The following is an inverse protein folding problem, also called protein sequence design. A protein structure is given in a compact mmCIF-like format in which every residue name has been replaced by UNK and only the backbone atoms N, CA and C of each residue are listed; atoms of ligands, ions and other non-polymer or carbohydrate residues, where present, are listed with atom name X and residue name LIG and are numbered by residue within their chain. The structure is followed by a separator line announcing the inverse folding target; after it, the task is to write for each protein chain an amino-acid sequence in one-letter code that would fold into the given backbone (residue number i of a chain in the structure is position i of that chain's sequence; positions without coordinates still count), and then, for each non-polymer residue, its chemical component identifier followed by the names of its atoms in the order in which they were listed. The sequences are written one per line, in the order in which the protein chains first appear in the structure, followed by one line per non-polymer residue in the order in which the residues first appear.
data_IF_398969830974
#
_entry.id   IF_398969830974
#
_cell.length_a   1.000
_cell.length_b   1.000
_cell.length_c   1.000
_cell.angle_alpha   90.00
_cell.angle_beta   90.00
_cell.angle_gamma   90.00
#
_symmetry.space_group_name_H-M   'P 1'
#
loop_
_entity.id
_entity.type
_entity.pdbx_description
1 polymer ?
#
# COMPACT_ATOMS: atom_id res chain seq x y z
N UNK A 1 41.60 35.73 -48.80
CA UNK A 1 41.39 34.50 -47.68
C UNK A 1 40.59 35.19 -46.53
N UNK A 2 39.60 34.01 -46.69
CA UNK A 2 38.59 34.64 -45.81
C UNK A 2 39.05 33.70 -44.27
N UNK A 3 38.92 33.56 -43.40
CA UNK A 3 39.44 33.05 -41.77
C UNK A 3 37.82 32.52 -41.65
N UNK A 4 38.06 30.95 -41.71
CA UNK A 4 37.57 30.16 -41.04
C UNK A 4 37.36 30.28 -39.51
N UNK A 5 35.72 30.37 -39.23
CA UNK A 5 35.95 30.62 -37.42
C UNK A 5 34.85 29.44 -37.21
N UNK A 6 35.71 28.69 -36.55
CA UNK A 6 35.34 27.28 -35.77
C UNK A 6 34.58 27.58 -34.57
N UNK A 7 33.27 27.58 -34.79
CA UNK A 7 32.58 27.58 -33.39
C UNK A 7 32.75 26.09 -32.83
N UNK A 8 33.21 26.10 -31.21
CA UNK A 8 33.09 24.86 -30.66
C UNK A 8 31.67 25.12 -29.88
N UNK A 9 32.02 23.56 -30.40
CA UNK A 9 30.15 22.46 -29.85
C UNK A 9 30.19 22.27 -28.34
N UNK A 10 29.43 22.88 -27.58
CA UNK A 10 28.93 23.33 -26.34
C UNK A 10 28.06 22.11 -26.60
N UNK A 11 28.30 21.06 -25.71
CA UNK A 11 27.97 19.58 -25.52
C UNK A 11 27.38 19.68 -24.36
N UNK A 12 26.05 20.10 -24.25
CA UNK A 12 24.96 20.63 -23.05
C UNK A 12 24.22 18.71 -23.31
N UNK A 13 25.09 18.41 -22.03
CA UNK A 13 24.96 17.02 -21.14
C UNK A 13 23.08 16.88 -20.90
N UNK A 14 22.39 16.91 -21.14
CA UNK A 14 21.00 16.67 -20.78
C UNK A 14 20.93 15.23 -19.78
N UNK A 15 21.57 16.35 -18.16
CA UNK A 15 20.82 15.04 -17.37
C UNK A 15 19.64 14.59 -17.13
N UNK A 16 19.28 13.84 -18.12
CA UNK A 16 17.98 12.74 -17.97
C UNK A 16 18.11 12.08 -16.74
N UNK A 17 17.71 13.05 -15.86
CA UNK A 17 17.44 12.04 -14.44
C UNK A 17 16.84 11.04 -14.58
N UNK A 18 17.51 9.98 -14.60
CA UNK A 18 16.62 8.58 -14.64
C UNK A 18 15.93 8.23 -13.13
N UNK A 19 14.81 8.66 -12.57
CA UNK A 19 14.11 8.23 -11.56
C UNK A 19 12.97 7.60 -11.84
N UNK A 20 13.15 6.63 -12.91
CA UNK A 20 11.95 5.33 -12.91
C UNK A 20 12.57 4.31 -12.41
N UNK A 21 13.80 3.83 -12.43
CA UNK A 21 14.04 2.30 -13.01
C UNK A 21 14.15 1.52 -10.90
N UNK A 22 14.31 2.31 -10.02
CA UNK A 22 14.55 1.94 -8.57
C UNK A 22 12.67 1.02 -8.17
N UNK A 23 12.02 1.79 -9.08
CA UNK A 23 10.26 1.48 -7.87
C UNK A 23 10.23 0.16 -8.77
N UNK A 24 10.37 -0.20 -9.89
CA UNK A 24 10.42 -1.62 -10.27
C UNK A 24 11.07 -2.81 -9.92
N UNK A 25 12.39 -2.47 -9.22
CA UNK A 25 13.15 -3.48 -8.56
C UNK A 25 12.70 -3.53 -6.97
N UNK A 26 11.98 -2.72 -6.29
CA UNK A 26 11.63 -2.82 -5.46
C UNK A 26 10.05 -3.44 -4.89
N UNK A 27 9.34 -4.18 -6.16
CA UNK A 27 8.27 -5.00 -6.15
C UNK A 27 8.57 -5.90 -6.00
N UNK A 28 8.39 -6.26 -4.55
CA UNK A 28 8.17 -8.11 -4.00
C UNK A 28 6.93 -9.06 -4.42
N UNK A 29 5.57 -8.46 -4.59
CA UNK A 29 4.86 -9.32 -4.54
C UNK A 29 4.66 -10.20 -6.06
N UNK A 30 4.53 -11.54 -5.79
CA UNK A 30 4.05 -12.21 -6.79
C UNK A 30 2.43 -12.34 -6.75
N UNK A 31 1.98 -11.54 -8.04
CA UNK A 31 0.65 -11.45 -7.72
C UNK A 31 -0.19 -12.48 -8.63
N UNK A 32 -1.64 -13.01 -9.03
CA UNK A 32 -2.01 -13.51 -9.72
C UNK A 32 -2.08 -12.26 -11.15
N UNK A 33 -2.48 -13.03 -11.84
CA UNK A 33 -2.71 -12.21 -13.73
C UNK A 33 -3.47 -11.12 -13.48
N UNK A 34 -3.38 -10.03 -14.28
CA UNK A 34 -3.93 -8.81 -14.15
C UNK A 34 -4.12 -7.78 -12.77
N UNK A 35 -3.85 -8.60 -12.19
CA UNK A 35 -3.93 -7.34 -10.71
C UNK A 35 -2.44 -6.65 -10.70
N UNK A 36 -2.92 -5.49 -10.21
CA UNK A 36 -2.40 -3.56 -10.47
C UNK A 36 -1.55 -4.08 -9.33
N UNK A 37 -0.34 -3.18 -9.28
CA UNK A 37 1.17 -3.43 -8.20
C UNK A 37 1.13 -2.03 -8.33
N UNK A 38 1.43 -1.52 -7.18
CA UNK A 38 1.80 -0.14 -6.72
C UNK A 38 3.35 -0.28 -5.76
N UNK A 39 4.40 0.24 -5.19
CA UNK A 39 5.21 0.88 -4.30
C UNK A 39 5.38 2.07 -3.98
N UNK A 40 5.11 1.72 -2.43
CA UNK A 40 5.40 3.50 -1.68
C UNK A 40 6.42 3.35 -0.73
N UNK A 41 6.97 4.37 -1.11
CA UNK A 41 8.43 4.40 0.37
C UNK A 41 7.56 4.78 1.62
N UNK A 42 8.57 4.56 2.70
CA UNK A 42 7.94 5.34 3.94
C UNK A 42 9.15 6.20 4.25
N UNK A 43 8.90 7.40 4.33
CA UNK A 43 7.47 7.66 5.11
C UNK A 43 6.10 7.52 4.07
N UNK A 44 5.12 6.94 4.48
CA UNK A 44 4.08 7.20 3.16
C UNK A 44 3.32 8.59 2.98
N UNK A 45 3.25 9.04 1.79
CA UNK A 45 2.92 10.60 1.43
C UNK A 45 1.48 11.08 2.19
N UNK A 46 0.85 9.73 2.32
CA UNK A 46 -0.74 9.87 2.99
C UNK A 46 -0.99 9.48 4.28
N UNK A 47 0.02 8.98 4.75
CA UNK A 47 -0.06 8.76 6.34
C UNK A 47 1.30 9.13 7.32
N UNK A 48 2.07 10.03 7.37
CA UNK A 48 3.33 10.47 7.32
C UNK A 48 3.71 10.57 9.10
N UNK A 49 2.63 9.79 9.62
CA UNK A 49 2.76 9.43 11.17
C UNK A 49 3.12 8.22 11.50
N UNK A 50 2.79 7.68 9.92
CA UNK A 50 3.32 6.26 10.02
C UNK A 50 5.18 6.43 10.58
N UNK A 51 5.70 5.99 11.58
CA UNK A 51 7.01 6.58 11.99
C UNK A 51 7.78 5.06 11.56
N UNK A 52 7.86 4.83 9.79
CA UNK A 52 8.51 3.46 9.92
C UNK A 52 9.76 3.78 8.57
N UNK A 53 10.95 3.41 8.42
CA UNK A 53 11.57 3.30 7.10
C UNK A 53 11.14 2.04 6.49
N UNK A 54 11.20 1.86 5.22
CA UNK A 54 11.59 0.70 4.68
C UNK A 54 10.54 1.38 3.34
N UNK A 55 9.54 0.36 2.78
CA UNK A 55 8.39 0.62 1.93
C UNK A 55 7.40 -0.87 1.81
N UNK A 56 6.32 -0.21 1.19
CA UNK A 56 4.92 -0.89 0.94
C UNK A 56 5.10 -1.06 -0.72
N UNK A 57 4.94 -2.47 -0.71
CA UNK A 57 4.07 -3.21 -1.95
C UNK A 57 2.72 -3.16 -2.06
N UNK A 58 1.98 -2.70 -2.79
CA UNK A 58 0.58 -3.23 -2.36
C UNK A 58 -0.15 -3.68 -3.96
N UNK A 59 -1.06 -3.83 -4.12
CA UNK A 59 -1.50 -4.82 -5.25
C UNK A 59 -3.56 -5.34 -5.11
N UNK A 60 -3.65 -4.67 -6.32
CA UNK A 60 -5.36 -4.65 -6.06
C UNK A 60 -5.96 -5.60 -7.03
N UNK A 61 -6.84 -6.49 -6.59
CA UNK A 61 -8.41 -7.17 -7.58
C UNK A 61 -8.46 -6.13 -8.79
N UNK A 62 -8.15 -6.85 -10.12
CA UNK A 62 -8.56 -6.12 -11.46
C UNK A 62 -10.13 -5.23 -11.15
N UNK A 63 -11.00 -5.90 -10.14
CA UNK A 63 -12.25 -5.24 -9.97
C UNK A 63 -12.48 -4.00 -8.65
N UNK A 64 -11.01 -3.95 -8.03
CA UNK A 64 -11.28 -3.30 -6.93
C UNK A 64 -11.57 -1.75 -7.07
N UNK A 65 -11.65 -0.61 -7.87
CA UNK A 65 -12.19 0.40 -7.96
C UNK A 65 -13.86 0.53 -8.48
N UNK A 66 -14.15 -1.09 -9.34
CA UNK A 66 -15.50 -1.07 -9.62
C UNK A 66 -17.00 -1.31 -8.68
N UNK A 67 -17.24 0.23 -8.20
CA UNK A 67 -18.67 -0.24 -7.64
C UNK A 67 -19.55 -1.28 -7.70
N UNK A 68 -19.80 -2.44 -6.96
CA UNK A 68 -20.56 -3.23 -7.32
C UNK A 68 -19.87 -4.90 -7.65
N UNK A 69 -18.71 -4.42 -8.01
CA UNK A 69 -17.87 -5.67 -8.60
C UNK A 69 -17.53 -6.49 -6.92
N UNK A 70 -17.72 -7.60 -6.84
CA UNK A 70 -17.25 -8.99 -6.20
C UNK A 70 -15.90 -8.65 -5.30
N UNK A 71 -14.99 -7.82 -6.53
CA UNK A 71 -13.83 -7.72 -6.20
C UNK A 71 -13.49 -6.37 -5.64
N UNK A 72 -14.95 -5.46 -5.46
CA UNK A 72 -14.35 -4.36 -4.91
C UNK A 72 -13.61 -4.01 -3.80
N UNK A 73 -12.75 -3.06 -3.66
CA UNK A 73 -11.73 -2.68 -2.12
C UNK A 73 -11.27 -3.88 -2.20
N UNK A 74 -11.37 -4.95 -2.78
CA UNK A 74 -10.05 -6.15 -2.61
C UNK A 74 -8.73 -5.86 -2.82
N UNK A 75 -8.21 -6.08 -2.22
CA UNK A 75 -6.16 -5.77 -2.18
C UNK A 75 -5.81 -6.10 -1.07
N UNK A 76 -4.50 -6.28 -1.33
CA UNK A 76 -3.25 -6.78 -0.25
C UNK A 76 -2.16 -6.15 -0.13
N UNK A 77 -1.68 -5.19 0.73
CA UNK A 77 -0.06 -5.00 1.13
C UNK A 77 0.47 -5.06 2.14
N UNK A 78 1.87 -5.14 1.41
CA UNK A 78 2.95 -5.47 2.02
C UNK A 78 3.78 -4.72 2.87
N UNK A 79 4.19 -4.29 3.85
CA UNK A 79 5.13 -3.71 4.55
C UNK A 79 6.28 -4.15 4.60
N UNK A 80 7.31 -3.70 4.00
CA UNK A 80 8.81 -4.15 4.50
C UNK A 80 9.87 -3.08 5.07
N UNK A 81 9.57 -2.81 6.44
CA UNK A 81 10.04 -1.71 7.49
C UNK A 81 11.08 -2.57 8.11
N UNK A 82 12.85 -1.35 8.74
CA UNK A 82 13.73 -1.71 9.03
C UNK A 82 13.61 -1.82 10.56
N UNK A 83 12.97 -1.25 11.53
CA UNK A 83 12.74 -1.27 12.43
C UNK A 83 11.31 -2.63 12.81
N UNK A 84 11.75 -2.63 13.89
CA UNK A 84 10.93 -4.08 14.83
C UNK A 84 9.46 -3.35 14.86
N UNK A 85 8.32 -3.19 14.23
CA UNK A 85 7.26 -2.83 14.49
C UNK A 85 6.39 -2.98 16.12
N UNK A 86 7.17 -3.96 16.55
CA UNK A 86 6.02 -4.81 18.03
C UNK A 86 4.99 -4.61 17.92
N UNK A 87 4.53 -5.04 16.63
CA UNK A 87 2.75 -5.17 16.78
C UNK A 87 1.87 -5.42 17.97
N UNK A 88 1.15 -5.16 18.29
CA UNK A 88 -0.32 -5.36 19.46
C UNK A 88 -1.49 -5.27 18.43
N UNK A 89 -2.56 -5.58 18.72
CA UNK A 89 -4.16 -5.26 18.21
C UNK A 89 -4.06 -3.91 18.60
N UNK A 90 -3.66 -3.21 19.81
CA UNK A 90 -3.85 -1.90 19.97
C UNK A 90 -2.92 -0.80 19.52
N UNK A 91 -1.74 -1.72 18.40
CA UNK A 91 -1.09 -0.70 17.95
C UNK A 91 -1.38 -0.85 16.45
N UNK A 92 -2.12 -2.23 16.16
CA UNK A 92 -2.30 -2.29 14.98
C UNK A 92 -3.80 -1.28 14.36
N UNK A 93 -4.40 -1.01 15.67
CA UNK A 93 -5.94 -0.15 15.39
C UNK A 93 -4.89 1.13 15.29
N UNK A 94 -4.74 1.72 15.66
CA UNK A 94 -3.96 3.20 15.65
C UNK A 94 -2.97 3.18 14.36
N UNK A 95 -2.62 2.36 13.91
CA UNK A 95 -1.61 2.04 12.49
C UNK A 95 -2.38 2.39 11.26
N UNK A 96 -3.66 1.01 11.45
CA UNK A 96 -4.37 1.10 10.58
C UNK A 96 -5.73 2.11 10.05
N UNK A 97 -5.80 2.86 11.39
CA UNK A 97 -6.48 4.35 11.27
C UNK A 97 -5.57 5.30 10.81
N UNK A 98 -4.62 5.55 11.16
CA UNK A 98 -3.58 6.66 10.78
C UNK A 98 -3.60 6.20 9.19
N UNK A 99 -3.38 5.31 8.86
CA UNK A 99 -3.49 4.42 7.34
C UNK A 99 -4.83 5.63 6.57
N UNK A 100 -5.37 5.28 6.91
CA UNK A 100 -6.67 5.05 6.30
C UNK A 100 -7.75 5.87 6.37
N UNK A 101 -7.35 7.09 7.41
CA UNK A 101 -7.70 8.58 7.44
C UNK A 101 -7.20 9.39 6.68
N UNK A 102 -5.66 9.07 6.40
CA UNK A 102 -5.01 9.81 5.61
C UNK A 102 -4.90 9.69 4.63
N UNK A 103 -5.34 8.52 3.65
CA UNK A 103 -5.99 7.97 2.57
C UNK A 103 -6.81 8.45 1.99
N UNK A 104 -7.93 8.57 2.75
CA UNK A 104 -9.12 8.91 2.39
C UNK A 104 -8.75 10.42 2.30
N UNK A 105 -8.74 11.44 3.23
CA UNK A 105 -8.37 12.62 3.34
C UNK A 105 -7.75 13.22 1.96
N UNK A 106 -6.48 12.58 1.48
CA UNK A 106 -5.72 12.87 0.16
C UNK A 106 -6.46 12.46 -1.03
N UNK A 107 -7.31 11.74 -1.17
CA UNK A 107 -8.04 11.25 -1.89
C UNK A 107 -9.44 12.34 -2.10
N UNK A 108 -10.06 12.47 -0.46
CA UNK A 108 -11.04 13.43 -0.57
C UNK A 108 -10.58 14.88 -1.52
N UNK A 109 -9.53 15.32 -0.85
CA UNK A 109 -9.04 16.74 -0.96
C UNK A 109 -8.92 17.17 -3.04
N UNK A 110 -8.77 15.63 -3.15
CA UNK A 110 -8.11 15.86 -5.01
C UNK A 110 -9.50 16.34 -5.44
N UNK A 111 -10.96 15.78 -4.95
CA UNK A 111 -12.13 16.16 -5.46
C UNK A 111 -12.16 17.63 -5.06
N UNK A 112 -12.55 18.47 -6.14
CA UNK A 112 -12.86 20.15 -6.28
C UNK A 112 -14.19 20.21 -5.47
N UNK A 113 -14.94 19.73 -5.09
CA UNK A 113 -16.12 19.83 -4.45
C UNK A 113 -16.08 19.64 -2.95
N UNK A 114 -16.17 20.91 -2.01
CA UNK A 114 -16.25 21.03 -0.89
C UNK A 114 -15.41 20.67 0.22
N UNK A 115 -14.73 20.97 0.95
CA UNK A 115 -14.20 20.17 2.33
C UNK A 115 -14.82 19.50 2.98
N UNK A 116 -15.37 18.09 2.48
CA UNK A 116 -15.69 17.13 2.98
C UNK A 116 -15.07 16.60 4.12
N UNK A 117 -15.85 17.12 5.43
CA UNK A 117 -15.31 16.41 7.04
C UNK A 117 -15.39 15.34 6.85
N UNK A 118 -14.35 14.16 6.57
CA UNK A 118 -14.47 13.06 6.41
C UNK A 118 -14.69 12.18 7.59
N UNK A 119 -15.53 11.27 8.29
CA UNK A 119 -15.64 10.77 9.30
C UNK A 119 -14.15 9.67 9.42
N UNK A 120 -13.49 9.79 10.66
CA UNK A 120 -12.69 9.54 11.54
C UNK A 120 -13.06 7.45 11.24
N UNK A 121 -11.53 7.05 10.87
CA UNK A 121 -11.45 5.48 10.50
C UNK A 121 -11.73 4.94 12.16
N UNK A 122 -12.06 3.74 12.30
CA UNK A 122 -12.38 2.82 13.92
C UNK A 122 -11.93 1.23 13.33
N UNK A 123 -10.76 1.25 14.08
CA UNK A 123 -10.32 -0.20 13.55
C UNK A 123 -10.37 -1.10 15.19
N UNK A 124 -10.66 -2.72 14.80
CA UNK A 124 -10.69 -3.22 15.69
C UNK A 124 -9.85 -4.71 15.30
N UNK A 125 -8.87 -5.16 16.34
CA UNK A 125 -7.84 -6.44 15.69
C UNK A 125 -7.89 -7.33 16.59
N UNK A 126 -7.74 -8.59 16.50
CA UNK A 126 -7.37 -9.57 17.46
C UNK A 126 -6.47 -10.48 17.19
N UNK A 127 -5.45 -10.60 18.38
CA UNK A 127 -4.57 -11.18 17.82
C UNK A 127 -5.05 -12.78 18.11
N UNK A 128 -5.28 -13.78 16.89
CA UNK A 128 -5.77 -14.93 16.97
C UNK A 128 -4.68 -16.26 17.57
N UNK A 129 -3.05 -16.23 16.95
CA UNK A 129 -2.32 -16.41 17.37
C UNK A 129 -0.69 -15.95 16.98
N UNK A 130 0.33 -16.22 17.59
CA UNK A 130 1.67 -15.76 17.28
C UNK A 130 1.65 -14.98 15.44
N UNK A 131 2.39 -14.00 15.44
CA UNK A 131 2.10 -13.25 13.64
C UNK A 131 0.71 -13.42 12.89
N UNK A 132 0.01 -13.30 13.86
CA UNK A 132 -2.09 -13.77 12.98
C UNK A 132 -2.30 -12.58 13.60
N UNK A 133 -3.34 -11.78 13.22
CA UNK A 133 -4.26 -10.79 13.38
C UNK A 133 -5.36 -11.11 12.44
N UNK A 134 -6.63 -11.13 13.02
CA UNK A 134 -7.70 -10.69 12.40
C UNK A 134 -8.62 -9.47 12.94
N UNK A 135 -9.31 -8.48 11.75
CA UNK A 135 -9.20 -7.04 12.53
C UNK A 135 -10.38 -6.89 10.93
N UNK A 136 -11.51 -5.90 11.93
CA UNK A 136 -12.25 -4.79 10.94
C UNK A 136 -12.17 -3.54 10.99
N UNK A 137 -12.61 -2.76 9.72
CA UNK A 137 -12.38 -1.32 10.20
C UNK A 137 -13.73 -0.90 9.83
N UNK A 138 -14.07 -0.14 10.42
CA UNK A 138 -14.81 1.35 9.83
C UNK A 138 -13.97 2.55 8.88
N UNK A 139 -14.52 2.82 8.18
CA UNK A 139 -14.01 4.06 7.52
C UNK A 139 -14.59 4.74 6.53
N UNK A 140 -14.85 5.48 5.31
CA UNK A 140 -14.86 6.31 4.27
C UNK A 140 -14.78 6.15 3.05
N UNK A 141 -15.47 5.88 2.12
CA UNK A 141 -15.09 5.35 0.64
C UNK A 141 -14.55 6.66 0.11
N UNK A 142 -13.34 7.43 0.01
CA UNK A 142 -13.71 8.18 -0.69
C UNK A 142 -13.36 8.65 -2.33
N UNK A 143 -13.07 7.44 -2.84
CA UNK A 143 -13.03 7.09 -4.04
C UNK A 143 -14.40 6.89 -5.28
N UNK A 144 -15.00 6.43 -4.49
CA UNK A 144 -16.30 5.98 -5.24
C UNK A 144 -17.46 6.11 -4.60
N UNK A 145 -18.27 5.77 -3.46
CA UNK A 145 -19.34 5.81 -3.26
C UNK A 145 -19.59 6.97 -2.50
N UNK A 146 -18.67 7.32 -1.79
CA UNK A 146 -18.80 8.62 -0.95
C UNK A 146 -19.39 8.18 0.60
N UNK A 147 -19.89 6.79 0.88
CA UNK A 147 -20.11 6.54 2.60
C UNK A 147 -19.17 5.45 3.24
N UNK A 148 -19.68 5.24 4.22
CA UNK A 148 -19.32 4.59 5.02
C UNK A 148 -18.82 3.21 4.31
N UNK A 149 -17.42 2.66 4.62
CA UNK A 149 -16.86 1.26 4.37
C UNK A 149 -16.84 0.50 5.51
N UNK A 150 -16.70 -0.66 5.20
CA UNK A 150 -16.30 -1.75 6.04
C UNK A 150 -15.26 -2.84 5.73
N UNK A 151 -14.26 -3.12 6.09
CA UNK A 151 -13.54 -3.99 5.65
C UNK A 151 -13.14 -5.01 6.32
N UNK A 152 -13.08 -6.01 6.12
CA UNK A 152 -12.29 -6.85 6.79
C UNK A 152 -11.01 -7.18 6.79
N UNK A 153 -9.85 -7.49 7.68
CA UNK A 153 -8.51 -7.49 7.70
C UNK A 153 -8.11 -8.87 8.04
N UNK A 154 -6.77 -9.55 7.48
CA UNK A 154 -6.31 -10.85 7.90
C UNK A 154 -4.58 -9.72 7.49
N UNK A 155 -3.83 -10.09 8.74
CA UNK A 155 -2.60 -9.63 9.02
C UNK A 155 -1.23 -11.03 9.08
N UNK A 156 -0.81 -11.12 8.64
CA UNK A 156 0.46 -12.01 8.52
C UNK A 156 1.85 -11.35 9.39
N UNK A 157 2.77 -11.73 10.09
CA UNK A 157 4.02 -10.22 11.08
C UNK A 157 4.76 -11.87 10.48
N UNK A 158 6.14 -11.46 9.92
CA UNK A 158 7.33 -11.99 10.25
C UNK A 158 8.30 -11.33 10.38
N UNK A 159 10.17 -11.84 10.71
CA UNK A 159 11.10 -10.99 10.61
C UNK A 159 11.91 -12.51 9.46
N UNK A 160 12.18 -11.26 8.68
CA UNK A 160 12.65 -11.49 7.44
C UNK A 160 14.51 -11.57 7.59
N UNK A 161 15.32 -12.84 8.25
CA UNK A 161 16.51 -12.48 8.94
C UNK A 161 17.64 -11.99 7.88
N UNK A 162 17.31 -13.00 6.36
CA UNK A 162 18.50 -12.57 5.44
C UNK A 162 18.45 -10.96 4.93
N UNK A 163 16.81 -10.64 4.88
CA UNK A 163 17.09 -8.90 4.85
C UNK A 163 17.18 -8.08 5.38
N UNK A 164 17.33 -8.68 6.92
CA UNK A 164 17.08 -8.25 8.42
C UNK A 164 15.73 -7.01 8.51
N UNK A 165 14.79 -7.25 8.24
CA UNK A 165 13.43 -6.74 7.90
C UNK A 165 12.40 -7.31 8.46
N UNK A 166 11.57 -5.96 9.16
CA UNK A 166 10.40 -6.66 9.22
C UNK A 166 9.19 -6.96 7.74
N UNK A 167 8.08 -7.60 7.86
CA UNK A 167 7.52 -7.97 7.27
C UNK A 167 5.81 -7.79 7.97
N UNK A 168 4.92 -6.86 7.41
CA UNK A 168 3.66 -6.87 7.86
C UNK A 168 2.85 -7.21 6.38
N UNK A 169 1.85 -8.59 6.05
CA UNK A 169 1.28 -8.47 5.40
C UNK A 169 -0.28 -8.75 5.29
N UNK A 170 -0.80 -7.49 5.04
CA UNK A 170 -2.40 -7.40 4.87
C UNK A 170 -3.12 -7.73 3.74
N UNK A 171 -4.30 -8.87 3.93
CA UNK A 171 -5.29 -9.06 3.06
C UNK A 171 -6.58 -8.04 3.78
N UNK A 172 -7.45 -7.45 2.68
CA UNK A 172 -8.33 -6.60 2.78
C UNK A 172 -9.27 -6.75 1.99
N UNK A 173 -10.85 -6.72 2.67
CA UNK A 173 -11.93 -6.76 1.51
C UNK A 173 -13.03 -6.22 2.40
N UNK A 174 -14.22 -5.77 1.47
CA UNK A 174 -15.41 -5.53 2.33
C UNK A 174 -16.40 -7.44 2.56
N UNK A 175 -15.78 -7.87 1.93
CA UNK A 175 -16.43 -9.33 1.50
C UNK A 175 -16.16 -10.42 2.70
N UNK A 176 -17.39 -10.92 3.07
CA UNK A 176 -17.04 -12.28 3.83
C UNK A 176 -15.93 -13.01 4.20
N UNK A 177 -14.76 -13.32 5.07
CA UNK A 177 -13.76 -14.30 5.24
C UNK A 177 -13.56 -15.61 3.69
N UNK A 178 -15.25 -15.98 3.76
CA UNK A 178 -15.34 -16.78 3.29
C UNK A 178 -15.54 -17.27 1.91
N UNK A 179 -15.44 -15.67 1.28
CA UNK A 179 -15.69 -14.98 -0.59
C UNK A 179 -14.93 -15.73 -0.96
N UNK A 180 -15.11 -16.35 -2.39
CA UNK A 180 -13.72 -16.64 -3.42
C UNK A 180 -12.54 -15.71 -3.91
N UNK A 181 -13.03 -14.10 -2.89
CA UNK A 181 -11.88 -13.49 -3.59
C UNK A 181 -10.22 -13.51 -2.26
N UNK A 182 -10.81 -14.35 -1.23
CA UNK A 182 -9.50 -14.11 -0.18
C UNK A 182 -9.14 -15.75 -0.60
N UNK A 183 -9.37 -16.35 -1.14
CA UNK A 183 -8.40 -17.57 -1.86
C UNK A 183 -7.67 -16.93 -2.88
N UNK A 184 -8.11 -16.04 -3.65
CA UNK A 184 -7.03 -15.64 -4.75
C UNK A 184 -5.85 -14.83 -4.36
N UNK A 185 -6.55 -13.65 -2.92
CA UNK A 185 -5.45 -13.09 -2.70
C UNK A 185 -4.66 -13.54 -1.58
N UNK A 186 -4.99 -15.41 -1.39
CA UNK A 186 -4.27 -16.33 -0.41
C UNK A 186 -2.76 -16.71 -1.70
N UNK A 187 -3.34 -16.34 -2.82
CA UNK A 187 -2.26 -16.76 -4.15
C UNK A 187 -0.90 -15.90 -3.89
N UNK A 188 -1.23 -14.66 -3.32
CA UNK A 188 -0.37 -13.78 -3.41
C UNK A 188 1.00 -13.90 -2.30
N UNK A 189 2.10 -14.05 -3.00
CA UNK A 189 3.15 -14.43 -2.28
C UNK A 189 4.06 -13.22 -2.27
N UNK A 190 5.17 -13.31 -1.31
CA UNK A 190 6.39 -12.30 -1.27
C UNK A 190 7.52 -13.27 -2.08
N UNK A 191 8.07 -12.84 -3.40
CA UNK A 191 9.35 -13.34 -3.99
C UNK A 191 10.34 -13.71 -3.02
N UNK A 192 10.14 -13.04 -1.78
CA UNK A 192 11.46 -13.23 -0.81
C UNK A 192 11.52 -14.41 0.08
N UNK A 193 12.58 -15.10 -0.24
CA UNK A 193 12.78 -16.27 0.51
C UNK A 193 13.34 -16.26 2.18
N UNK A 194 12.75 -15.88 2.53
CA UNK A 194 13.16 -15.79 4.47
C UNK A 194 13.12 -17.08 4.94
N UNK A 195 14.50 -17.48 5.39
CA UNK A 195 14.90 -18.78 5.85
C UNK A 195 14.61 -18.30 7.29
#
# INVERSE_FOLDING_TARGET
MKFAKTIPFFIFILLFCQCSNEKSSKNRLIVPENWRTEVLDFPIEFAPKLDYTGFENVCFAPGWGTKGSPEYFSCAFLWVVDENPKLSAKKLELEIETYFDGLMQVVSSSDQNTPIQIPKSKAFFEKVKDNYYVGKLLTYDAFTTKKELKLNFIVNTNYCGEEKKHHVFFKISPQDTEHPIWKKMNTIKNNIVCK
#
